data_IF_864786378789
#
_entry.id   IF_864786378789
#
_cell.length_a   1.000
_cell.length_b   1.000
_cell.length_c   1.000
_cell.angle_alpha   90.00
_cell.angle_beta   90.00
_cell.angle_gamma   90.00
#
_symmetry.space_group_name_H-M   'P 1'
#
loop_
_entity.id
_entity.type
_entity.pdbx_description
1 polymer ?
#
# COMPACT_ATOMS: atom_id res chain seq x y z
N UNK A 1 10.66 -22.29 13.14
CA UNK A 1 11.75 -22.37 12.13
C UNK A 1 12.95 -22.16 13.04
N UNK A 2 14.17 -22.87 12.81
CA UNK A 2 15.20 -22.44 12.96
C UNK A 2 16.20 -20.95 12.60
N UNK A 3 16.95 -20.64 13.85
CA UNK A 3 17.84 -19.37 13.23
C UNK A 3 18.44 -19.25 11.47
N UNK A 4 19.04 -20.72 11.78
CA UNK A 4 20.42 -20.77 10.67
C UNK A 4 19.05 -20.76 9.26
N UNK A 5 18.13 -20.98 9.03
CA UNK A 5 17.43 -21.03 8.15
C UNK A 5 16.60 -19.90 7.89
N UNK A 6 16.37 -19.23 8.27
CA UNK A 6 15.94 -17.68 8.59
C UNK A 6 16.92 -16.47 7.88
N UNK A 7 16.64 -15.42 7.04
CA UNK A 7 17.07 -14.37 6.73
C UNK A 7 17.33 -12.92 8.00
N UNK A 8 18.17 -12.98 9.31
CA UNK A 8 17.83 -12.09 10.09
C UNK A 8 19.03 -11.36 10.05
N UNK A 9 19.64 -10.53 9.05
CA UNK A 9 20.85 -9.80 9.19
C UNK A 9 20.98 -8.55 10.36
N UNK A 10 20.98 -9.31 11.38
CA UNK A 10 21.18 -7.88 12.06
C UNK A 10 22.56 -6.86 12.16
N UNK A 11 22.53 -5.73 12.64
CA UNK A 11 23.57 -4.70 12.49
C UNK A 11 23.89 -4.50 13.95
N UNK A 12 25.10 -4.42 13.92
CA UNK A 12 25.49 -4.29 15.45
C UNK A 12 25.69 -2.28 15.65
N UNK A 13 25.71 -1.62 14.73
CA UNK A 13 25.71 -0.31 14.50
C UNK A 13 24.43 0.17 14.09
N UNK A 14 23.72 1.21 14.50
CA UNK A 14 22.93 1.96 13.76
C UNK A 14 22.96 2.56 12.83
N UNK A 15 22.40 2.23 11.22
CA UNK A 15 22.98 3.67 10.05
C UNK A 15 22.78 5.09 10.88
N UNK A 16 23.43 5.58 10.11
CA UNK A 16 23.73 7.23 10.31
C UNK A 16 22.44 7.55 9.79
N UNK A 17 21.69 7.65 9.24
CA UNK A 17 21.09 7.97 8.13
C UNK A 17 19.09 7.31 8.88
N UNK A 18 19.45 6.97 9.91
CA UNK A 18 17.83 6.70 10.80
C UNK A 18 17.94 7.99 12.18
N UNK A 19 17.15 8.48 11.60
CA UNK A 19 17.07 10.01 13.20
C UNK A 19 16.01 8.95 14.13
N UNK A 20 15.19 8.14 13.67
CA UNK A 20 14.25 8.25 14.58
C UNK A 20 14.18 6.51 15.49
N UNK A 21 14.15 6.41 16.58
CA UNK A 21 14.33 5.01 16.82
C UNK A 21 14.01 3.93 16.75
N UNK A 22 12.53 4.15 16.10
CA UNK A 22 11.49 3.17 15.35
C UNK A 22 12.17 2.20 14.13
N UNK A 23 13.16 3.26 12.97
CA UNK A 23 13.81 3.21 11.81
C UNK A 23 14.46 2.42 11.95
N UNK A 24 15.62 3.48 13.19
CA UNK A 24 16.95 2.58 14.03
C UNK A 24 16.89 1.16 14.14
N UNK A 25 16.08 0.73 14.89
CA UNK A 25 15.68 -0.68 15.60
C UNK A 25 15.33 -1.98 14.34
N UNK A 26 14.37 -1.03 13.70
CA UNK A 26 13.91 -2.15 12.07
C UNK A 26 14.87 -2.27 11.76
N UNK A 27 15.74 -1.18 11.17
CA UNK A 27 16.79 -1.64 10.29
C UNK A 27 17.90 -2.78 11.51
N UNK A 28 18.98 -2.44 12.33
CA UNK A 28 19.02 -3.32 13.36
C UNK A 28 18.94 -4.50 13.56
N UNK A 29 17.36 -4.76 13.83
CA UNK A 29 16.82 -5.80 13.93
C UNK A 29 16.73 -7.22 12.43
N UNK A 30 17.21 -6.32 11.47
CA UNK A 30 16.66 -6.91 10.41
C UNK A 30 15.60 -7.25 9.61
N UNK A 31 14.55 -6.08 10.12
CA UNK A 31 13.44 -6.00 9.78
C UNK A 31 13.20 -5.55 8.43
N UNK A 32 13.97 -4.39 8.05
CA UNK A 32 13.48 -3.63 6.40
C UNK A 32 15.04 -3.16 6.03
N UNK A 33 15.04 -2.92 4.98
CA UNK A 33 16.36 -2.59 4.20
C UNK A 33 15.99 -1.83 2.95
N UNK A 34 16.37 -0.52 3.06
CA UNK A 34 16.19 0.87 2.28
C UNK A 34 16.56 0.47 1.01
N UNK A 35 15.62 0.40 -0.21
CA UNK A 35 16.43 0.13 -1.79
C UNK A 35 16.90 2.03 -2.36
N UNK A 36 15.61 2.77 -2.43
CA UNK A 36 16.02 4.19 -2.20
C UNK A 36 15.21 4.57 -1.09
N UNK A 37 15.45 6.49 -1.39
CA UNK A 37 14.33 7.48 -0.47
C UNK A 37 13.53 6.78 -0.25
N UNK A 38 12.93 6.44 0.39
CA UNK A 38 10.97 6.14 0.91
C UNK A 38 10.61 4.54 0.39
N UNK A 39 11.56 4.26 -0.26
CA UNK A 39 11.38 2.78 -0.75
C UNK A 39 12.22 1.69 0.08
N UNK A 40 11.54 0.59 0.44
CA UNK A 40 12.29 -0.05 1.82
C UNK A 40 11.47 -1.86 1.25
N UNK A 41 12.92 -3.03 1.52
CA UNK A 41 12.26 -4.03 1.39
C UNK A 41 11.73 -4.85 2.58
N UNK A 42 11.13 -5.28 2.57
CA UNK A 42 10.84 -5.86 4.06
C UNK A 42 11.60 -7.06 4.15
N UNK A 43 12.24 -7.63 5.15
CA UNK A 43 12.78 -8.66 5.06
C UNK A 43 11.84 -9.72 6.23
N UNK A 44 12.15 -10.89 6.18
CA UNK A 44 11.27 -12.58 6.77
C UNK A 44 10.89 -11.69 8.28
N UNK A 45 11.43 -10.95 9.24
CA UNK A 45 11.23 -11.05 10.19
C UNK A 45 10.26 -9.71 10.49
N UNK A 46 10.16 -8.16 9.28
CA UNK A 46 9.42 -7.45 9.24
C UNK A 46 8.27 -7.82 8.66
N UNK A 47 8.37 -9.34 7.88
CA UNK A 47 7.13 -9.60 7.03
C UNK A 47 6.44 -10.08 7.91
N UNK A 48 6.38 -11.16 9.09
CA UNK A 48 5.96 -11.39 9.85
C UNK A 48 5.78 -10.75 10.67
N UNK A 49 5.65 -9.74 11.57
CA UNK A 49 5.48 -8.68 12.11
C UNK A 49 4.00 -7.93 11.27
N UNK A 50 4.57 -7.44 9.76
CA UNK A 50 3.04 -7.07 9.23
C UNK A 50 2.05 -7.58 8.87
N UNK A 51 2.33 -8.90 8.76
CA UNK A 51 1.00 -9.55 8.25
C UNK A 51 0.15 -10.19 9.96
N UNK A 52 1.04 -10.12 11.01
CA UNK A 52 0.11 -10.01 12.18
C UNK A 52 -0.79 -8.80 12.00
N UNK A 53 -0.43 -7.85 11.97
CA UNK A 53 -0.68 -6.89 11.85
C UNK A 53 -2.23 -6.59 11.38
N UNK A 54 -1.61 -7.19 9.78
CA UNK A 54 -2.97 -7.36 8.76
C UNK A 54 -3.89 -8.22 8.61
N UNK A 55 -3.66 -9.23 10.01
CA UNK A 55 -4.65 -10.27 10.10
C UNK A 55 -5.58 -9.98 11.24
N UNK A 56 -4.76 -9.00 11.86
CA UNK A 56 -5.85 -7.67 13.27
C UNK A 56 -6.82 -7.49 12.37
N UNK A 57 -6.37 -6.39 11.48
CA UNK A 57 -7.49 -5.70 10.77
C UNK A 57 -8.33 -6.20 9.98
N UNK A 58 -7.85 -7.30 9.32
CA UNK A 58 -8.87 -7.83 8.06
C UNK A 58 -10.38 -8.70 9.34
N UNK A 59 -9.38 -9.17 10.45
CA UNK A 59 -10.56 -9.77 11.64
C UNK A 59 -11.59 -8.60 11.90
N UNK A 60 -11.12 -7.44 12.36
CA UNK A 60 -11.92 -6.21 12.67
C UNK A 60 -12.52 -5.90 11.79
N UNK A 61 -12.75 -5.71 10.18
CA UNK A 61 -13.16 -5.22 9.27
C UNK A 61 -14.50 -6.46 8.91
N UNK A 62 -13.72 -7.95 8.58
CA UNK A 62 -14.73 -8.85 8.67
C UNK A 62 -16.18 -8.90 9.70
N UNK A 63 -15.74 -8.37 10.53
CA UNK A 63 -16.86 -8.61 11.84
C UNK A 63 -17.13 -7.42 11.66
N UNK A 64 -17.02 -6.72 11.01
CA UNK A 64 -18.02 -4.99 10.76
C UNK A 64 -18.99 -5.50 9.54
N UNK A 65 -18.25 -6.50 8.95
CA UNK A 65 -19.15 -6.94 7.70
C UNK A 65 -18.53 -5.75 6.24
N UNK A 66 -16.95 -5.75 6.32
CA UNK A 66 -16.39 -5.38 5.52
C UNK A 66 -15.99 -6.58 4.11
N UNK A 67 -15.68 -6.20 3.16
CA UNK A 67 -15.78 -7.56 2.00
C UNK A 67 -14.39 -6.32 1.57
N UNK A 68 -13.68 -7.33 1.96
CA UNK A 68 -11.86 -7.42 1.29
C UNK A 68 -12.20 -7.21 -0.49
N UNK A 69 -11.07 -6.30 -1.19
CA UNK A 69 -10.88 -6.48 -2.25
C UNK A 69 -9.42 -5.61 -2.29
N UNK A 70 -9.05 -5.89 -3.44
CA UNK A 70 -7.69 -5.80 -3.91
C UNK A 70 -7.37 -5.43 -5.28
N UNK A 71 -7.45 -3.66 -5.18
CA UNK A 71 -7.67 -2.67 -6.42
C UNK A 71 -6.10 -2.61 -7.03
N UNK A 72 -6.11 -2.09 -8.71
CA UNK A 72 -5.14 -2.16 -8.93
C UNK A 72 -3.98 -0.74 -8.41
N UNK A 73 -2.69 -0.96 -8.49
CA UNK A 73 -1.59 0.42 -8.06
C UNK A 73 -1.41 0.77 -8.83
N UNK A 74 -1.40 0.98 -10.39
CA UNK A 74 -1.58 1.79 -11.69
C UNK A 74 -3.01 1.94 -11.87
N UNK A 75 -3.27 3.26 -12.30
CA UNK A 75 -4.57 3.68 -12.10
C UNK A 75 -4.86 4.71 -13.71
N UNK A 76 -5.62 4.77 -14.42
CA UNK A 76 -5.66 5.30 -15.69
C UNK A 76 -6.35 6.75 -15.40
N UNK A 77 -5.58 7.46 -15.90
CA UNK A 77 -5.62 9.08 -15.50
C UNK A 77 -7.47 9.34 -15.76
N UNK A 78 -7.82 8.86 -16.40
CA UNK A 78 -9.34 9.25 -17.05
C UNK A 78 -10.28 9.09 -15.58
N UNK A 79 -9.94 8.45 -14.69
CA UNK A 79 -10.58 7.86 -13.50
C UNK A 79 -10.29 9.60 -12.82
N UNK A 80 -9.21 10.17 -12.47
CA UNK A 80 -8.57 10.94 -11.93
C UNK A 80 -8.99 12.57 -12.73
N UNK A 81 -9.50 12.24 -14.09
CA UNK A 81 -9.73 13.78 -14.38
C UNK A 81 -10.87 13.81 -14.19
N UNK A 82 -12.17 12.72 -14.33
CA UNK A 82 -13.35 12.54 -14.59
C UNK A 82 -13.33 13.13 -12.51
N UNK A 83 -13.02 12.56 -11.27
CA UNK A 83 -12.90 13.31 -10.32
C UNK A 83 -12.74 14.49 -9.89
N UNK A 84 -11.85 15.28 -11.07
CA UNK A 84 -11.05 16.60 -11.02
C UNK A 84 -9.70 16.64 -9.93
N UNK A 85 -9.51 15.53 -9.14
CA UNK A 85 -8.19 15.25 -8.26
C UNK A 85 -6.76 14.73 -9.53
N UNK A 86 -6.73 14.84 -10.32
CA UNK A 86 -5.67 14.62 -11.30
C UNK A 86 -5.11 15.83 -11.07
N UNK A 87 -5.59 17.16 -11.18
CA UNK A 87 -4.54 18.63 -11.43
C UNK A 87 -4.75 18.93 -10.07
N UNK A 88 -5.75 18.69 -8.98
CA UNK A 88 -5.59 18.75 -8.04
C UNK A 88 -4.46 18.55 -7.14
N UNK A 89 -4.18 17.02 -6.56
CA UNK A 89 -3.15 16.72 -5.72
C UNK A 89 -1.83 16.77 -6.13
N UNK A 90 -1.83 17.74 -7.64
CA UNK A 90 -0.36 18.57 -7.43
C UNK A 90 0.89 17.22 -7.67
N UNK A 91 2.44 17.64 -7.24
CA UNK A 91 3.55 16.90 -7.87
C UNK A 91 3.26 15.60 -7.25
N UNK A 92 2.71 15.31 -6.09
CA UNK A 92 3.09 14.21 -5.36
C UNK A 92 2.08 12.93 -5.77
N UNK A 93 1.55 13.45 -6.96
CA UNK A 93 0.88 12.44 -7.47
C UNK A 93 1.89 11.47 -8.63
N UNK A 94 2.65 10.85 -8.50
CA UNK A 94 3.18 9.84 -9.35
C UNK A 94 2.64 9.68 -10.83
N UNK A 95 2.79 10.35 -11.75
CA UNK A 95 1.80 10.25 -13.38
C UNK A 95 3.56 9.48 -14.11
N UNK A 96 2.24 8.85 -14.84
CA UNK A 96 3.92 7.64 -15.54
C UNK A 96 2.75 8.00 -17.23
N UNK A 97 3.54 7.97 -18.04
CA UNK A 97 3.45 7.03 -19.59
C UNK A 97 3.50 5.95 -19.74
N UNK A 98 2.49 5.19 -20.79
CA UNK A 98 2.83 3.58 -20.81
C UNK A 98 3.54 3.82 -22.77
N UNK A 99 4.46 2.49 -22.28
CA UNK A 99 4.41 2.62 -24.36
C UNK A 99 3.51 3.61 -25.79
N UNK A 100 2.39 3.08 -25.49
CA UNK A 100 1.38 4.06 -26.15
C UNK A 100 1.11 5.69 -25.65
N UNK A 101 1.95 6.09 -24.69
CA UNK A 101 1.45 7.62 -24.60
C UNK A 101 0.63 7.99 -23.65
N UNK A 102 -0.53 6.97 -23.29
CA UNK A 102 -1.29 6.61 -22.47
C UNK A 102 -0.92 7.01 -20.83
N UNK A 103 -2.10 8.24 -20.11
CA UNK A 103 -1.49 8.85 -18.82
C UNK A 103 -1.90 7.78 -17.87
N UNK A 104 -1.12 7.76 -16.95
CA UNK A 104 -1.62 6.89 -15.75
C UNK A 104 -0.69 7.12 -14.29
N UNK A 105 -1.62 7.19 -13.18
CA UNK A 105 -0.48 7.63 -11.65
C UNK A 105 -0.71 5.55 -11.14
N UNK A 106 0.52 6.25 -10.48
CA UNK A 106 0.31 5.20 -9.25
C UNK A 106 -0.28 5.74 -8.01
N UNK A 107 -1.75 5.03 -7.85
CA UNK A 107 -2.87 5.53 -7.08
C UNK A 107 -2.18 5.69 -5.50
N UNK A 108 -2.07 6.94 -5.22
CA UNK A 108 -2.00 7.40 -3.55
C UNK A 108 -2.98 6.97 -2.60
N UNK A 109 -4.03 6.61 -3.20
CA UNK A 109 -5.84 5.79 -2.77
C UNK A 109 -6.50 5.78 -3.98
N UNK A 110 -7.39 5.08 -3.40
CA UNK A 110 -8.33 4.96 -4.63
C UNK A 110 -10.18 5.15 -4.78
N UNK A 111 -10.46 6.15 -4.09
CA UNK A 111 -11.35 6.59 -4.02
C UNK A 111 -12.36 6.48 -5.74
N UNK A 112 -11.51 7.01 -6.26
CA UNK A 112 -11.96 6.56 -7.81
C UNK A 112 -12.07 4.83 -8.15
N UNK A 113 -11.38 4.57 -7.91
CA UNK A 113 -11.64 3.07 -8.27
C UNK A 113 -12.57 2.27 -7.69
N UNK A 114 -12.97 2.33 -6.40
CA UNK A 114 -13.54 1.95 -5.60
C UNK A 114 -15.61 2.61 -5.48
N UNK A 115 -14.88 4.36 -6.72
CA UNK A 115 -16.55 4.54 -6.99
C UNK A 115 -16.44 3.91 -8.14
N UNK A 116 -15.96 3.59 -9.21
CA UNK A 116 -16.13 2.87 -10.59
C UNK A 116 -16.48 1.62 -10.57
N UNK A 117 -15.67 0.97 -9.55
CA UNK A 117 -16.26 -0.30 -9.29
C UNK A 117 -18.14 -0.27 -8.54
N UNK A 118 -18.44 0.31 -7.76
CA UNK A 118 -19.74 0.66 -7.34
C UNK A 118 -20.49 1.01 -8.13
N UNK A 119 -20.63 2.19 -9.21
CA UNK A 119 -21.41 2.47 -9.91
C UNK A 119 -21.63 1.61 -11.42
N UNK A 120 -20.18 0.33 -11.17
CA UNK A 120 -20.46 -0.47 -12.46
C UNK A 120 -21.61 -1.67 -11.54
N UNK A 121 -21.54 -2.13 -10.42
CA UNK A 121 -22.01 -3.51 -10.20
C UNK A 121 -23.23 -2.95 -9.10
N UNK A 122 -23.72 -2.30 -8.58
CA UNK A 122 -24.91 -1.61 -7.73
C UNK A 122 -25.84 -0.74 -8.32
N UNK A 123 -26.46 -1.26 -8.72
CA UNK A 123 -27.89 -0.79 -9.88
C UNK A 123 -28.81 -0.55 -9.05
N UNK A 124 -29.19 -0.87 -7.98
CA UNK A 124 -30.36 -0.60 -7.32
C UNK A 124 -29.98 -0.56 -5.64
N UNK A 125 -30.80 0.53 -4.82
CA UNK A 125 -30.88 1.15 -3.48
C UNK A 125 -31.00 -0.19 -2.79
N UNK A 126 -31.77 -1.71 -3.29
CA UNK A 126 -31.64 -2.73 -2.70
C UNK A 126 -30.64 -3.39 -2.12
N UNK A 127 -29.43 -3.26 -2.74
CA UNK A 127 -28.29 -3.76 -3.03
C UNK A 127 -27.66 -3.22 -1.68
N UNK A 128 -28.20 -1.99 -0.99
CA UNK A 128 -26.86 -0.86 -0.04
C UNK A 128 -27.56 -1.13 1.31
N UNK A 129 -27.07 -1.37 2.24
CA UNK A 129 -25.75 -0.96 2.27
C UNK A 129 -24.62 -2.24 1.78
N UNK A 130 -23.78 -1.55 1.23
CA UNK A 130 -22.01 -2.08 0.93
C UNK A 130 -21.17 -1.76 1.76
N UNK A 131 -20.19 -2.74 2.54
CA UNK A 131 -19.52 -2.51 3.49
C UNK A 131 -18.21 -3.21 3.02
#
# INVERSE_FOLDING_TARGET
MRMSQILIPTLKETPADAEIVSHQLMLRAGMVRQLAAGLYSWLPLGMRAMRKFENIVREEMDRAGGQEVLMPSVQPAEIWIESGRWEKYGPDLLRLKDRHQRDFCVGPTHEEVVTDIARREIRSYRQLPVN
#
